data_IF_863687422652
#
_entry.id   IF_863687422652
#
_cell.length_a   1.000
_cell.length_b   1.000
_cell.length_c   1.000
_cell.angle_alpha   90.00
_cell.angle_beta   90.00
_cell.angle_gamma   90.00
#
_symmetry.space_group_name_H-M   'P 1'
#
loop_
_entity.id
_entity.type
_entity.pdbx_description
1 polymer ?
#
# COMPACT_ATOMS: atom_id res chain seq x y z
N UNK A 1 53.63 64.88 -7.91
CA UNK A 1 53.64 63.73 -9.21
C UNK A 1 52.63 62.74 -8.27
N UNK A 2 51.33 62.83 -9.08
CA UNK A 2 49.81 62.61 -8.97
C UNK A 2 50.08 60.61 -9.39
N UNK A 3 49.97 59.58 -8.87
CA UNK A 3 49.98 58.64 -9.49
C UNK A 3 48.32 58.41 -9.65
N UNK A 4 47.98 57.74 -11.05
CA UNK A 4 46.28 57.51 -11.26
C UNK A 4 46.20 56.03 -11.11
N UNK A 5 45.55 55.39 -9.88
CA UNK A 5 45.51 54.21 -10.26
C UNK A 5 44.25 53.89 -11.43
N UNK A 6 44.40 53.02 -12.37
CA UNK A 6 43.44 52.59 -13.19
C UNK A 6 42.99 51.52 -12.75
N UNK A 7 41.53 50.94 -12.03
CA UNK A 7 41.15 50.02 -11.88
C UNK A 7 40.05 49.84 -13.30
N UNK A 8 40.58 48.74 -14.10
CA UNK A 8 39.85 47.98 -14.92
C UNK A 8 38.61 47.55 -14.69
N UNK A 9 37.09 47.92 -15.06
CA UNK A 9 35.99 46.95 -14.98
C UNK A 9 35.66 46.54 -15.83
N UNK A 10 35.97 44.96 -15.59
CA UNK A 10 35.16 43.67 -16.41
C UNK A 10 33.57 43.60 -16.39
N UNK A 11 33.45 43.84 -17.74
CA UNK A 11 32.10 44.37 -18.51
C UNK A 11 30.87 43.22 -17.94
N UNK A 12 30.06 42.89 -17.24
CA UNK A 12 29.49 41.84 -16.45
C UNK A 12 28.49 40.89 -17.58
N UNK A 13 28.98 40.93 -18.81
CA UNK A 13 28.49 40.36 -20.13
C UNK A 13 29.44 39.36 -20.61
N UNK A 14 30.60 39.24 -19.82
CA UNK A 14 31.53 38.26 -19.77
C UNK A 14 31.78 37.33 -18.92
N UNK A 15 30.99 37.63 -17.54
CA UNK A 15 30.48 36.55 -16.95
C UNK A 15 29.24 35.95 -16.51
N UNK A 16 28.39 36.25 -17.92
CA UNK A 16 27.67 35.37 -18.10
C UNK A 16 27.43 34.35 -19.32
N UNK A 17 28.73 34.66 -20.16
CA UNK A 17 29.07 33.35 -21.17
C UNK A 17 29.81 32.61 -20.57
N UNK A 18 30.51 32.72 -19.52
CA UNK A 18 31.05 31.37 -18.51
C UNK A 18 30.17 30.78 -18.29
N UNK A 19 29.42 31.74 -17.12
CA UNK A 19 28.37 30.62 -16.67
C UNK A 19 27.21 29.95 -17.67
N UNK A 20 26.88 30.25 -18.78
CA UNK A 20 26.53 29.36 -19.82
C UNK A 20 27.61 28.68 -20.32
N UNK A 21 28.73 28.46 -20.18
CA UNK A 21 28.98 27.49 -21.12
C UNK A 21 29.95 26.35 -20.03
N UNK A 22 29.99 27.17 -18.45
CA UNK A 22 29.87 25.72 -17.82
C UNK A 22 28.88 24.72 -17.51
N UNK A 23 27.41 25.49 -17.51
CA UNK A 23 26.29 24.71 -17.77
C UNK A 23 26.15 23.73 -18.74
N UNK A 24 26.38 24.23 -20.26
CA UNK A 24 26.49 23.63 -20.91
C UNK A 24 27.63 22.07 -20.76
N UNK A 25 28.66 22.49 -20.52
CA UNK A 25 29.54 21.13 -20.64
C UNK A 25 29.27 20.30 -19.28
N UNK A 26 28.62 20.87 -18.35
CA UNK A 26 28.08 19.60 -17.41
C UNK A 26 26.93 18.99 -17.89
N UNK A 27 26.50 19.61 -18.54
CA UNK A 27 25.12 18.49 -19.49
C UNK A 27 26.26 17.53 -20.62
N UNK A 28 26.70 17.78 -21.43
CA UNK A 28 27.53 17.09 -22.23
C UNK A 28 28.68 16.18 -21.89
N UNK A 29 29.10 16.23 -20.37
CA UNK A 29 29.81 15.87 -19.75
C UNK A 29 29.15 14.29 -18.62
N UNK A 30 28.07 14.21 -18.31
CA UNK A 30 27.07 13.44 -18.04
C UNK A 30 26.37 12.23 -18.68
N UNK A 31 27.33 12.50 -19.92
CA UNK A 31 26.07 11.37 -21.21
C UNK A 31 27.18 10.43 -22.31
N UNK A 32 27.93 10.29 -21.43
CA UNK A 32 29.29 9.31 -21.95
C UNK A 32 29.34 7.98 -21.51
N UNK A 33 28.61 7.53 -20.36
CA UNK A 33 28.38 6.27 -20.13
C UNK A 33 27.13 6.09 -19.47
N UNK A 34 25.93 6.01 -20.11
CA UNK A 34 24.77 4.99 -19.38
C UNK A 34 23.97 5.04 -20.64
N UNK A 35 23.51 4.39 -20.96
CA UNK A 35 22.62 3.47 -21.76
C UNK A 35 21.11 5.46 -21.56
N UNK A 36 20.74 5.23 -22.72
CA UNK A 36 19.39 6.30 -22.30
C UNK A 36 18.46 5.98 -22.18
N UNK A 37 18.21 5.57 -20.77
CA UNK A 37 16.91 4.85 -20.36
C UNK A 37 15.99 6.17 -21.10
N UNK A 38 14.75 6.09 -21.95
CA UNK A 38 14.50 6.85 -22.29
C UNK A 38 13.26 7.19 -21.35
N UNK A 39 13.42 8.49 -20.33
CA UNK A 39 11.90 8.25 -19.62
C UNK A 39 10.79 8.86 -20.53
N UNK A 40 10.38 8.36 -20.80
CA UNK A 40 9.18 8.48 -21.76
C UNK A 40 8.67 9.75 -20.96
N UNK A 41 8.86 10.68 -21.31
CA UNK A 41 7.90 11.70 -20.23
C UNK A 41 6.18 11.97 -20.46
N UNK A 42 5.60 10.83 -20.73
CA UNK A 42 4.51 11.03 -20.87
C UNK A 42 3.60 10.82 -19.84
N UNK A 43 2.88 11.81 -19.25
CA UNK A 43 2.10 12.05 -18.83
C UNK A 43 1.81 10.96 -17.90
N UNK A 44 1.79 10.15 -16.75
CA UNK A 44 1.19 8.74 -16.37
C UNK A 44 -0.33 8.64 -16.86
N UNK A 45 -0.60 7.51 -17.19
CA UNK A 45 -2.29 7.34 -17.14
C UNK A 45 -3.17 7.49 -15.98
N UNK A 46 -4.02 8.41 -16.14
CA UNK A 46 -5.71 8.24 -15.07
C UNK A 46 -6.07 7.93 -14.99
N UNK A 47 -6.73 6.04 -16.28
CA UNK A 47 -7.28 5.53 -16.76
C UNK A 47 -7.99 4.89 -15.27
N UNK A 48 -9.05 5.00 -14.58
CA UNK A 48 -9.46 4.29 -13.67
C UNK A 48 -9.62 2.44 -13.59
N UNK A 49 -8.76 1.92 -13.11
CA UNK A 49 -9.01 0.58 -12.64
C UNK A 49 -9.37 0.08 -11.63
N UNK A 50 -10.21 -1.07 -11.66
CA UNK A 50 -10.71 -1.89 -10.62
C UNK A 50 -9.73 -3.01 -10.02
N UNK A 51 -9.22 -3.43 -8.93
CA UNK A 51 -8.98 -4.38 -8.93
C UNK A 51 -9.63 -5.61 -9.13
N UNK A 52 -9.09 -6.42 -9.55
CA UNK A 52 -9.92 -7.99 -10.30
C UNK A 52 -8.97 -8.97 -9.79
N UNK A 53 -9.16 -9.73 -9.55
CA UNK A 53 -8.41 -11.36 -9.51
C UNK A 53 -9.76 -12.49 -10.20
N UNK A 54 -8.55 -13.50 -10.64
CA UNK A 54 -9.04 -14.54 -11.39
C UNK A 54 -8.79 -15.74 -10.51
N UNK A 55 -9.31 -16.72 -9.88
CA UNK A 55 -9.04 -17.73 -8.77
C UNK A 55 -8.82 -18.50 -9.80
N UNK A 56 -7.75 -19.69 -8.88
CA UNK A 56 -7.16 -21.02 -9.69
C UNK A 56 -7.84 -21.31 -8.75
N UNK A 57 -8.10 -22.92 -9.41
CA UNK A 57 -8.22 -24.10 -8.31
C UNK A 57 -6.60 -24.76 -7.82
N UNK A 58 -7.24 -25.83 -6.69
CA UNK A 58 -6.34 -26.81 -6.17
C UNK A 58 -5.13 -25.83 -5.21
N UNK A 59 -5.17 -24.70 -4.69
CA UNK A 59 -4.36 -23.76 -4.17
C UNK A 59 -2.97 -22.87 -4.78
N UNK A 60 -3.05 -23.38 -6.50
CA UNK A 60 -2.37 -22.43 -7.07
C UNK A 60 -2.99 -20.81 -7.29
N UNK A 61 -1.71 -20.19 -7.22
CA UNK A 61 -2.05 -18.20 -7.41
C UNK A 61 -2.81 -18.37 -8.24
N UNK A 62 -3.58 -17.11 -8.25
CA UNK A 62 -4.64 -16.66 -8.77
C UNK A 62 -3.87 -15.96 -10.09
N UNK A 63 -4.52 -16.05 -11.00
CA UNK A 63 -4.29 -14.33 -11.99
C UNK A 63 -5.24 -13.13 -11.69
N UNK A 64 -3.87 -12.62 -11.62
CA UNK A 64 -4.29 -11.16 -11.80
C UNK A 64 -4.18 -10.27 -12.90
N UNK A 65 -4.17 -10.56 -13.86
CA UNK A 65 -3.99 -10.17 -14.96
C UNK A 65 -3.19 -9.48 -15.09
N UNK A 66 -1.85 -9.75 -16.09
CA UNK A 66 0.00 -9.55 -16.70
C UNK A 66 -0.40 -8.00 -16.97
N UNK A 67 -1.29 -7.54 -16.89
CA UNK A 67 -0.60 -5.61 -17.64
C UNK A 67 -1.21 -5.43 -15.99
N UNK A 68 -1.87 -5.37 -15.04
CA UNK A 68 -2.35 -4.95 -13.50
C UNK A 68 -1.00 -4.88 -12.81
N UNK A 69 -1.13 -6.32 -12.76
CA UNK A 69 0.39 -7.19 -12.12
C UNK A 69 1.39 -6.08 -12.28
N UNK A 70 1.84 -6.10 -13.83
CA UNK A 70 3.13 -5.30 -14.07
C UNK A 70 3.17 -3.38 -13.76
N UNK A 71 1.88 -3.42 -13.68
CA UNK A 71 1.90 -1.55 -13.44
C UNK A 71 1.98 -1.65 -12.60
N UNK A 72 1.49 -2.60 -11.49
CA UNK A 72 1.71 -2.31 -9.75
C UNK A 72 3.07 -2.67 -9.13
N UNK A 73 3.90 -3.59 -9.98
CA UNK A 73 5.36 -4.01 -9.34
C UNK A 73 6.18 -2.69 -9.68
N UNK A 74 6.03 -2.02 -11.30
CA UNK A 74 6.68 -1.27 -11.80
C UNK A 74 6.41 0.49 -10.64
N UNK A 75 5.56 0.46 -10.13
CA UNK A 75 5.19 1.41 -9.29
C UNK A 75 5.54 0.64 -7.60
N UNK A 76 5.99 -0.25 -7.79
CA UNK A 76 6.85 -0.74 -5.93
C UNK A 76 5.65 -1.30 -5.19
N UNK A 77 4.97 -1.69 -5.66
CA UNK A 77 3.12 -1.79 -5.15
C UNK A 77 3.53 -3.73 -5.14
N UNK A 78 2.81 -4.50 -4.47
CA UNK A 78 2.32 -5.74 -4.27
C UNK A 78 0.72 -6.21 -4.32
N UNK A 79 0.75 -7.33 -4.64
CA UNK A 79 -0.73 -8.14 -4.54
C UNK A 79 -0.36 -9.40 -3.55
N UNK A 80 0.79 -10.08 -4.21
CA UNK A 80 0.72 -11.59 -3.68
C UNK A 80 2.86 -11.71 -3.74
N UNK A 81 2.88 -12.78 -2.66
CA UNK A 81 4.00 -12.88 -2.56
C UNK A 81 4.64 -14.33 -3.64
N UNK A 82 5.64 -14.88 -2.90
CA UNK A 82 6.28 -15.99 -3.51
C UNK A 82 5.47 -17.10 -3.59
N UNK A 83 5.36 -17.88 -4.75
CA UNK A 83 4.77 -18.81 -5.22
C UNK A 83 5.33 -20.02 -4.25
N UNK A 84 6.64 -20.61 -3.94
CA UNK A 84 7.25 -21.44 -3.56
C UNK A 84 7.40 -21.39 -2.20
N UNK A 85 6.80 -20.68 -1.51
CA UNK A 85 6.48 -20.06 -0.15
C UNK A 85 4.80 -19.99 0.75
N UNK A 86 4.46 -20.90 1.08
CA UNK A 86 3.09 -21.69 1.80
C UNK A 86 3.06 -20.46 2.69
N UNK A 87 3.18 -18.91 2.65
CA UNK A 87 2.90 -17.81 3.78
C UNK A 87 1.86 -16.75 3.26
N UNK A 88 1.00 -16.82 4.14
CA UNK A 88 -0.18 -15.99 4.12
C UNK A 88 0.01 -14.47 4.74
N UNK A 89 -0.27 -13.41 4.29
CA UNK A 89 -0.77 -12.21 4.74
C UNK A 89 -1.68 -11.94 5.32
N UNK A 90 -1.83 -11.63 6.68
CA UNK A 90 -3.41 -11.28 6.80
C UNK A 90 -4.01 -10.12 6.75
N UNK A 91 -4.62 -9.46 6.20
CA UNK A 91 -4.41 -8.32 6.07
C UNK A 91 -6.30 -7.67 6.20
N UNK A 92 -6.80 -6.60 6.81
CA UNK A 92 -7.99 -6.31 7.23
C UNK A 92 -7.95 -4.80 6.64
N UNK A 93 -9.34 -4.32 6.11
CA UNK A 93 -9.98 -3.04 5.62
C UNK A 93 -10.77 -2.94 6.62
N UNK A 94 -10.48 -1.41 7.33
CA UNK A 94 -11.07 -0.73 8.41
C UNK A 94 -11.64 0.61 8.37
N UNK A 95 -12.93 0.14 8.62
CA UNK A 95 -13.46 1.88 7.77
C UNK A 95 -14.52 2.36 9.01
N UNK A 96 -14.73 1.96 9.43
CA UNK A 96 -15.47 1.99 10.57
C UNK A 96 -15.69 0.71 12.04
N UNK A 97 -15.64 0.86 12.95
CA UNK A 97 -15.56 -0.05 14.35
C UNK A 97 -17.35 -0.88 13.94
N UNK A 98 -17.85 -2.19 13.86
CA UNK A 98 -19.02 -2.88 14.02
C UNK A 98 -18.87 -3.69 15.34
N UNK A 99 -17.80 -3.53 16.42
CA UNK A 99 -17.79 -4.24 17.77
C UNK A 99 -17.07 -5.52 17.32
N UNK A 100 -16.53 -5.83 16.51
CA UNK A 100 -15.59 -7.15 16.22
C UNK A 100 -14.36 -6.79 16.42
N UNK A 101 -13.76 -5.97 16.22
CA UNK A 101 -12.22 -5.71 16.56
C UNK A 101 -11.78 -6.80 17.37
N UNK A 102 -12.18 -5.70 18.79
CA UNK A 102 -11.52 -6.75 19.76
C UNK A 102 -11.54 -8.03 19.89
N UNK A 103 -12.79 -9.16 19.24
CA UNK A 103 -12.22 -10.29 19.25
C UNK A 103 -11.58 -10.89 18.25
N UNK A 104 -11.50 -10.11 16.50
CA UNK A 104 -10.64 -10.37 15.97
C UNK A 104 -9.08 -10.19 16.76
N UNK A 105 -8.77 -9.02 17.77
CA UNK A 105 -7.28 -9.21 18.03
C UNK A 105 -6.86 -10.32 19.02
N UNK A 106 -7.82 -10.40 19.95
CA UNK A 106 -8.12 -11.83 20.72
C UNK A 106 -7.62 -13.28 19.84
N UNK A 107 -8.63 -13.53 18.64
CA UNK A 107 -8.53 -14.71 17.90
C UNK A 107 -6.81 -14.48 17.21
N UNK A 108 -6.56 -13.36 16.53
CA UNK A 108 -5.02 -13.28 16.71
C UNK A 108 -3.76 -13.48 17.48
N UNK A 109 -4.22 -12.93 18.27
CA UNK A 109 -3.12 -13.11 19.67
C UNK A 109 -3.27 -14.73 20.19
N UNK A 110 -4.00 -15.41 20.37
CA UNK A 110 -4.35 -16.71 20.76
C UNK A 110 -3.85 -17.28 19.45
N UNK A 111 -3.71 -17.25 18.75
CA UNK A 111 -2.68 -18.06 17.24
C UNK A 111 -1.79 -17.61 16.96
N UNK A 112 -0.99 -16.94 17.61
CA UNK A 112 0.21 -15.87 17.51
C UNK A 112 0.56 -15.38 16.27
N UNK A 113 -0.68 -14.84 15.45
CA UNK A 113 -0.63 -14.13 14.46
C UNK A 113 -0.57 -12.61 14.03
N UNK A 114 0.27 -12.23 13.45
CA UNK A 114 0.47 -10.45 13.05
C UNK A 114 -0.11 -10.36 11.98
N UNK A 115 -1.02 -9.41 12.00
CA UNK A 115 -1.84 -8.84 10.38
C UNK A 115 -1.69 -7.51 10.34
N UNK A 116 -2.12 -7.08 9.20
CA UNK A 116 -1.98 -5.68 8.61
C UNK A 116 -3.28 -5.20 8.80
N UNK A 117 -4.03 -3.88 9.65
CA UNK A 117 -4.85 -3.28 9.52
C UNK A 117 -4.66 -1.72 8.93
N UNK A 118 -5.68 -1.69 7.73
CA UNK A 118 -5.63 -0.45 6.68
C UNK A 118 -6.45 0.25 7.32
N UNK A 119 -6.26 1.44 7.71
CA UNK A 119 -7.67 2.30 8.51
C UNK A 119 -7.64 3.18 8.20
N UNK A 120 -8.88 3.81 8.13
CA UNK A 120 -9.33 5.40 7.53
C UNK A 120 -9.49 6.66 8.80
N UNK A 121 -9.08 7.29 8.53
CA UNK A 121 -9.78 8.69 9.52
C UNK A 121 -10.55 8.87 10.12
N UNK A 122 -11.58 8.31 9.89
CA UNK A 122 -12.75 7.66 10.73
C UNK A 122 -12.34 7.11 12.12
N UNK A 123 -11.84 6.16 11.40
CA UNK A 123 -11.72 4.53 12.51
C UNK A 123 -10.78 4.73 13.63
N UNK A 124 -9.77 6.05 13.02
CA UNK A 124 -8.62 6.23 14.08
C UNK A 124 -9.47 7.50 14.91
N UNK A 125 -10.71 8.03 14.44
CA UNK A 125 -10.82 9.06 15.27
C UNK A 125 -11.77 9.05 16.73
N UNK A 126 -12.47 7.33 15.94
CA UNK A 126 -13.36 6.57 16.85
C UNK A 126 -13.13 5.77 17.89
N UNK A 127 -12.01 4.93 17.24
CA UNK A 127 -11.34 3.94 17.76
C UNK A 127 -9.96 4.35 18.46
N UNK A 128 -9.53 5.50 19.03
CA UNK A 128 -7.90 5.36 19.10
C UNK A 128 -7.36 4.23 20.25
N UNK A 129 -8.39 3.95 21.32
CA UNK A 129 -7.62 3.23 21.76
C UNK A 129 -7.39 1.10 21.27
N UNK A 130 -8.71 0.99 20.29
CA UNK A 130 -8.00 -0.07 19.23
C UNK A 130 -6.97 0.06 18.68
N UNK A 131 -6.59 1.19 17.84
CA UNK A 131 -5.32 1.55 17.20
C UNK A 131 -4.24 1.26 17.93
N UNK A 132 -4.31 1.89 19.13
CA UNK A 132 -3.02 1.54 20.56
C UNK A 132 -2.87 0.00 20.78
N UNK A 133 -4.17 -0.55 20.72
CA UNK A 133 -3.84 -1.94 21.14
C UNK A 133 -3.46 -2.95 19.85
N UNK A 134 -3.97 -2.34 18.43
CA UNK A 134 -3.09 -3.31 17.10
C UNK A 134 -1.00 -2.92 17.11
N UNK A 135 -1.02 -1.56 17.50
CA UNK A 135 0.36 -1.39 17.16
C UNK A 135 1.17 -2.32 18.54
N UNK A 136 0.25 -2.21 19.61
CA UNK A 136 1.32 -3.00 21.02
C UNK A 136 0.96 -4.57 21.09
N UNK A 137 0.57 -5.09 20.18
CA UNK A 137 0.41 -6.17 19.98
C UNK A 137 0.86 -6.59 18.37
N UNK A 138 1.74 -5.71 18.34
CA UNK A 138 2.79 -5.63 16.96
C UNK A 138 1.95 -6.01 15.66
N UNK A 139 1.14 -5.64 15.36
CA UNK A 139 -0.05 -5.81 14.04
C UNK A 139 0.57 -4.21 12.89
N UNK A 140 0.46 -4.65 11.96
CA UNK A 140 1.05 -3.14 10.93
C UNK A 140 -0.03 -2.39 10.94
N UNK A 141 -0.02 -1.03 10.63
CA UNK A 141 -1.08 -0.18 10.72
C UNK A 141 -0.71 0.70 9.26
N UNK A 142 -1.56 0.32 8.33
CA UNK A 142 -1.65 0.40 7.20
C UNK A 142 -2.73 1.65 6.66
N UNK A 143 -2.50 2.32 5.89
CA UNK A 143 -3.02 3.60 5.45
C UNK A 143 -4.55 3.25 4.30
N UNK A 144 -5.63 3.83 4.90
CA UNK A 144 -6.15 3.78 3.40
C UNK A 144 -7.67 4.61 3.58
N UNK A 145 -6.75 5.81 3.57
CA UNK A 145 -7.58 7.45 3.12
C UNK A 145 -7.96 8.27 4.31
N UNK A 146 -7.84 9.36 3.75
CA UNK A 146 -9.01 10.24 5.06
C UNK A 146 -10.50 9.68 5.26
N UNK A 147 -11.04 9.80 3.55
CA UNK A 147 -12.50 9.93 3.49
C UNK A 147 -13.07 8.92 2.77
N UNK A 148 -11.65 7.52 2.51
CA UNK A 148 -12.11 6.34 1.44
C UNK A 148 -12.75 6.91 0.12
N UNK A 149 -12.20 8.21 -0.42
CA UNK A 149 -12.56 8.43 -1.71
C UNK A 149 -11.80 7.13 -2.84
N UNK A 150 -12.27 7.11 -4.44
CA UNK A 150 -11.91 6.76 -5.39
C UNK A 150 -10.69 7.76 -5.83
N UNK A 151 -9.20 6.92 -5.22
CA UNK A 151 -8.40 7.80 -5.55
C UNK A 151 -7.99 8.63 -7.36
N UNK A 152 -8.66 7.78 -8.52
CA UNK A 152 -7.94 8.15 -9.67
C UNK A 152 -9.05 9.43 -10.07
N UNK A 153 -9.79 10.17 -9.05
CA UNK A 153 -10.83 10.98 -9.35
C UNK A 153 -10.92 12.02 -8.49
N UNK A 154 -9.94 12.22 -8.01
CA UNK A 154 -8.85 13.28 -7.31
C UNK A 154 -7.69 13.84 -8.43
N UNK A 155 -7.05 15.00 -7.62
CA UNK A 155 -6.57 15.72 -8.49
C UNK A 155 -5.13 15.26 -7.76
N UNK A 156 -3.68 15.51 -7.82
CA UNK A 156 -2.60 14.95 -7.15
C UNK A 156 -2.92 16.11 -5.44
N UNK A 157 -3.47 17.31 -5.55
CA UNK A 157 -3.02 18.06 -4.17
C UNK A 157 -4.25 17.27 -2.96
N UNK A 158 -5.21 16.62 -3.55
CA UNK A 158 -6.49 15.57 -3.09
C UNK A 158 -5.58 14.78 -2.96
N UNK A 159 -4.93 13.51 -3.35
CA UNK A 159 -4.11 12.44 -3.14
C UNK A 159 -3.34 12.41 -2.15
N UNK A 160 -2.61 13.79 -1.68
CA UNK A 160 -1.76 13.59 -1.29
C UNK A 160 -2.12 14.40 0.01
N UNK A 161 -3.40 15.02 0.47
CA UNK A 161 -4.06 15.56 1.46
C UNK A 161 -4.75 14.33 1.76
N UNK A 162 -5.49 13.71 1.38
CA UNK A 162 -6.14 12.07 1.22
C UNK A 162 -4.53 10.79 2.33
N UNK A 163 -3.50 10.85 1.71
CA UNK A 163 -2.98 10.16 2.58
C UNK A 163 -2.08 10.86 3.68
N UNK A 164 -1.70 12.49 3.28
CA UNK A 164 -0.83 12.60 4.14
C UNK A 164 -1.33 13.12 5.69
N UNK A 165 -2.79 13.59 5.56
CA UNK A 165 -3.25 13.89 6.60
C UNK A 165 -3.46 12.94 7.73
N UNK A 166 -4.03 11.72 7.10
CA UNK A 166 -4.27 10.34 7.95
C UNK A 166 -2.31 10.08 8.31
N UNK A 167 -1.55 10.59 7.85
CA UNK A 167 0.02 9.88 7.98
C UNK A 167 0.43 10.66 9.44
N UNK A 168 -0.15 12.27 9.44
CA UNK A 168 0.33 12.88 10.37
C UNK A 168 -0.66 12.42 11.70
N UNK A 169 -1.55 12.69 11.30
CA UNK A 169 -2.71 12.45 12.60
C UNK A 169 -2.14 11.13 13.22
N UNK A 170 -1.31 9.80 12.25
CA UNK A 170 -1.09 8.67 13.31
C UNK A 170 0.89 8.99 13.69
N UNK A 171 1.28 10.10 13.10
CA UNK A 171 2.57 10.49 13.41
C UNK A 171 2.09 11.08 15.04
N UNK A 172 1.65 12.16 15.26
CA UNK A 172 0.87 12.30 15.97
C UNK A 172 0.23 12.14 17.44
N UNK A 173 -0.51 11.43 17.45
CA UNK A 173 -1.57 10.35 18.68
C UNK A 173 -0.24 9.27 18.95
N UNK A 174 0.48 8.37 18.20
CA UNK A 174 0.66 6.89 18.35
C UNK A 174 2.39 7.07 17.78
N UNK A 175 3.18 8.39 17.37
CA UNK A 175 3.98 8.01 17.15
C UNK A 175 5.13 6.67 16.07
N UNK A 176 3.49 6.88 15.67
CA UNK A 176 3.46 5.40 14.31
C UNK A 176 4.03 6.25 12.81
N UNK A 177 5.18 5.45 12.10
CA UNK A 177 5.11 5.55 10.59
C UNK A 177 4.36 4.78 9.83
N UNK A 178 3.56 5.17 9.09
CA UNK A 178 2.71 4.15 8.11
C UNK A 178 3.55 4.02 6.74
N UNK A 179 3.75 3.16 6.58
CA UNK A 179 4.54 2.57 4.97
C UNK A 179 3.86 2.08 4.40
N UNK A 180 2.44 1.62 4.43
CA UNK A 180 1.50 0.88 3.43
C UNK A 180 0.54 1.30 3.23
N UNK A 181 0.04 1.59 2.00
CA UNK A 181 -1.09 1.89 1.55
C UNK A 181 -2.26 0.87 0.87
N UNK A 182 -2.99 1.26 0.77
CA UNK A 182 -4.58 0.44 0.26
C UNK A 182 -5.28 1.52 -0.22
N UNK A 183 -5.31 1.30 -1.46
CA UNK A 183 -6.05 2.24 -2.56
C UNK A 183 -7.63 2.17 -1.86
N UNK A 184 -8.33 2.75 -1.49
CA UNK A 184 -9.79 2.27 -1.10
C UNK A 184 -10.75 1.91 -2.64
N UNK A 185 -11.70 0.75 -2.23
CA UNK A 185 -12.58 0.18 -3.61
C UNK A 185 -11.47 -0.64 -4.32
N UNK A 186 -10.63 -0.61 -4.20
CA UNK A 186 -9.34 -1.34 -4.92
C UNK A 186 -9.39 -0.45 -6.37
N UNK A 187 -9.86 0.47 -6.03
CA UNK A 187 -9.62 1.28 -7.65
C UNK A 187 -8.70 2.53 -7.79
N UNK A 188 -7.56 2.25 -8.81
CA UNK A 188 -6.24 2.92 -8.54
C UNK A 188 -6.44 3.60 -10.38
N UNK A 189 -4.90 3.79 -10.48
CA UNK A 189 -4.74 4.39 -12.09
C UNK A 189 -2.84 4.21 -11.83
N UNK A 190 -2.10 4.70 -12.79
CA UNK A 190 -0.89 4.18 -13.23
C UNK A 190 -0.46 5.89 -12.65
N UNK A 191 -0.74 6.59 -12.71
CA UNK A 191 -0.97 8.06 -12.06
C UNK A 191 -0.90 7.85 -10.28
N UNK A 192 -2.19 7.17 -9.62
CA UNK A 192 -2.25 7.38 -8.43
C UNK A 192 -1.38 6.41 -8.10
N UNK A 193 -1.05 5.28 -8.67
CA UNK A 193 0.41 4.38 -7.96
C UNK A 193 1.74 5.22 -8.24
N UNK A 194 2.24 5.98 -9.00
CA UNK A 194 3.42 6.90 -8.77
C UNK A 194 2.82 8.00 -7.41
N UNK A 195 1.93 8.43 -7.50
CA UNK A 195 1.63 9.33 -6.41
C UNK A 195 1.86 9.35 -5.34
N UNK A 196 1.01 8.01 -5.05
CA UNK A 196 1.69 7.11 -3.44
C UNK A 196 2.91 7.00 -3.41
N UNK A 197 3.44 6.34 -4.01
CA UNK A 197 5.10 5.77 -4.59
C UNK A 197 6.06 6.79 -3.98
N UNK A 198 5.58 7.97 -4.63
CA UNK A 198 6.35 9.35 -4.73
C UNK A 198 5.99 9.82 -2.87
N UNK A 199 4.92 9.72 -1.98
CA UNK A 199 4.82 9.96 -0.94
C UNK A 199 5.61 8.95 0.00
N UNK A 200 6.31 7.90 -0.24
CA UNK A 200 6.97 7.08 0.07
C UNK A 200 6.32 5.55 0.30
N UNK A 201 5.06 5.48 0.07
CA UNK A 201 3.99 4.23 0.56
C UNK A 201 4.39 3.06 -0.69
N UNK A 202 4.25 1.86 0.08
CA UNK A 202 4.13 0.73 -0.60
C UNK A 202 2.70 0.46 -1.00
N UNK A 203 2.06 0.94 -2.13
CA UNK A 203 0.58 -0.05 -2.47
C UNK A 203 0.54 -1.41 -2.43
N UNK A 204 -0.48 -1.93 -1.30
CA UNK A 204 -1.04 -3.30 -1.42
C UNK A 204 -2.20 -3.68 -1.64
N UNK A 205 -2.52 -4.23 -2.76
CA UNK A 205 -3.66 -4.89 -3.17
C UNK A 205 -3.97 -6.37 -2.29
N UNK A 206 -4.66 -6.97 -3.10
CA UNK A 206 -4.92 -8.42 -2.84
C UNK A 206 -4.95 -9.84 -3.51
N UNK A 207 -4.52 -10.96 -3.58
CA UNK A 207 -4.94 -12.38 -4.30
C UNK A 207 -5.99 -12.89 -3.86
N UNK A 208 -7.16 -12.72 -2.44
CA UNK A 208 -8.00 -12.86 -2.49
C UNK A 208 -8.96 -12.00 -1.57
N UNK A 209 -9.79 -12.11 -1.73
CA UNK A 209 -10.84 -11.77 -1.02
C UNK A 209 -12.15 -12.02 -1.56
N UNK A 210 -13.37 -12.12 -0.81
CA UNK A 210 -14.74 -12.04 -1.16
C UNK A 210 -15.40 -11.19 -0.21
N UNK A 211 -16.96 -10.91 -0.81
CA UNK A 211 -18.11 -9.83 -0.14
C UNK A 211 -18.47 -10.32 1.17
N UNK A 212 -17.68 -9.78 2.12
CA UNK A 212 -17.96 -10.25 3.53
C UNK A 212 -18.18 -8.84 4.06
N UNK A 213 -18.15 -7.66 3.69
CA UNK A 213 -18.82 -6.36 4.09
C UNK A 213 -19.84 -5.59 4.35
N UNK A 214 -20.81 -6.29 3.59
CA UNK A 214 -21.85 -6.12 3.85
C UNK A 214 -23.14 -6.88 5.17
N UNK A 215 -22.90 -5.78 6.31
CA UNK A 215 -23.31 -5.72 7.88
C UNK A 215 -24.88 -6.81 7.62
N UNK A 216 -25.47 -6.57 6.69
CA UNK A 216 -27.30 -7.09 6.81
C UNK A 216 -27.21 -7.91 5.38
N UNK A 217 -25.98 -8.28 5.15
CA UNK A 217 -26.04 -9.46 4.21
C UNK A 217 -24.91 -10.47 4.72
N UNK A 218 -24.54 -11.07 5.92
CA UNK A 218 -22.97 -11.69 5.68
C UNK A 218 -23.06 -12.47 5.49
N UNK A 219 -22.35 -13.53 5.18
CA UNK A 219 -22.15 -14.75 4.13
C UNK A 219 -22.39 -16.12 5.32
N UNK A 220 -22.94 -16.93 5.20
CA UNK A 220 -23.02 -17.85 5.53
C UNK A 220 -21.75 -18.78 6.14
N UNK A 221 -21.48 -18.86 7.10
CA UNK A 221 -20.14 -19.43 7.64
C UNK A 221 -19.48 -20.59 7.33
N UNK A 222 -20.43 -21.49 7.08
CA UNK A 222 -20.16 -22.90 6.83
C UNK A 222 -19.37 -22.56 5.00
N UNK A 223 -20.20 -22.07 4.37
CA UNK A 223 -19.63 -21.55 3.03
C UNK A 223 -18.51 -20.25 3.02
N UNK A 224 -18.53 -19.43 3.76
CA UNK A 224 -17.50 -18.35 3.86
C UNK A 224 -16.14 -19.36 4.26
N UNK A 225 -15.60 -20.20 5.86
CA UNK A 225 -14.85 -21.19 5.44
C UNK A 225 -14.89 -21.71 4.81
N UNK A 226 -15.42 -22.19 3.62
CA UNK A 226 -14.94 -23.37 2.79
C UNK A 226 -14.37 -22.33 1.52
N UNK A 227 -14.96 -21.20 1.12
CA UNK A 227 -14.62 -20.25 0.28
C UNK A 227 -13.05 -19.75 0.77
N UNK A 228 -12.99 -19.82 1.52
CA UNK A 228 -11.74 -19.07 2.25
C UNK A 228 -10.64 -20.77 2.05
N UNK A 229 -11.12 -21.52 2.85
CA UNK A 229 -10.17 -23.10 2.89
C UNK A 229 -9.47 -23.25 1.32
N UNK A 230 -10.67 -23.07 0.85
CA UNK A 230 -10.57 -23.76 -0.92
C UNK A 230 -9.95 -22.38 -1.96
N UNK A 231 -9.40 -21.34 -1.54
CA UNK A 231 -8.35 -20.48 -1.81
C UNK A 231 -6.86 -20.49 -1.56
N UNK A 232 -6.92 -20.81 -0.54
CA UNK A 232 -5.79 -20.75 -0.09
C UNK A 232 -4.77 -21.03 -0.49
N UNK A 233 -3.57 -19.99 -0.70
CA UNK A 233 -2.76 -20.30 -2.20
C UNK A 233 -1.10 -20.21 -1.68
N UNK A 234 -0.09 -20.37 -2.26
CA UNK A 234 1.17 -19.54 -1.24
C UNK A 234 1.28 -18.41 -1.85
N UNK A 235 2.00 -17.75 -1.06
CA UNK A 235 2.26 -16.21 -0.89
C UNK A 235 0.85 -14.83 -0.91
N UNK A 236 0.30 -15.99 -0.11
CA UNK A 236 -1.47 -14.73 -0.45
C UNK A 236 -1.27 -13.75 0.54
N UNK A 237 -1.67 -12.21 -0.14
CA UNK A 237 -2.40 -11.26 0.52
C UNK A 237 -3.80 -11.44 1.30
N UNK A 238 -4.42 -11.89 1.79
CA UNK A 238 -5.48 -11.91 2.31
C UNK A 238 -6.39 -10.83 2.91
N UNK A 239 -7.54 -10.44 1.79
CA UNK A 239 -7.95 -9.42 2.55
C UNK A 239 -9.47 -9.74 2.80
N UNK A 240 -9.54 -9.26 4.04
CA UNK A 240 -10.71 -9.40 5.01
C UNK A 240 -11.19 -8.06 5.20
N UNK A 241 -12.79 -7.83 6.13
CA UNK A 241 -12.96 -6.79 6.39
C UNK A 241 -13.80 -6.68 8.00
N UNK A 242 -13.25 -5.81 8.99
CA UNK A 242 -13.16 -6.11 10.48
C UNK A 242 -14.45 -6.07 10.60
N UNK A 243 -15.69 -5.37 10.19
CA UNK A 243 -16.66 -5.23 10.07
C UNK A 243 -17.44 -6.40 9.79
N UNK A 244 -17.03 -7.38 9.59
CA UNK A 244 -17.75 -8.56 9.23
C UNK A 244 -18.06 -9.90 10.45
N UNK A 245 -18.69 -9.80 10.91
CA UNK A 245 -19.61 -10.65 11.73
C UNK A 245 -19.02 -12.22 11.90
N UNK A 246 -19.19 -12.41 10.15
CA UNK A 246 -18.68 -14.09 9.72
C UNK A 246 -17.41 -14.43 10.24
N UNK A 247 -16.55 -13.18 9.39
CA UNK A 247 -15.13 -13.57 9.55
C UNK A 247 -14.63 -13.59 10.97
N UNK A 248 -15.05 -12.67 11.96
CA UNK A 248 -14.76 -12.65 13.55
C UNK A 248 -14.67 -13.77 13.71
N UNK A 249 -16.00 -14.29 13.58
CA UNK A 249 -16.45 -15.87 14.27
C UNK A 249 -15.59 -17.24 13.84
N UNK A 250 -15.44 -16.88 12.66
CA UNK A 250 -14.28 -18.25 11.91
C UNK A 250 -13.17 -17.91 11.74
N UNK A 251 -12.48 -16.68 12.44
CA UNK A 251 -11.01 -16.21 12.04
C UNK A 251 -10.15 -17.16 12.63
N UNK A 252 -10.23 -17.75 14.10
CA UNK A 252 -9.14 -18.33 14.77
C UNK A 252 -9.31 -20.09 14.39
N UNK A 253 -10.78 -20.37 14.00
CA UNK A 253 -10.73 -21.65 13.16
C UNK A 253 -10.39 -21.96 11.85
N UNK A 254 -10.48 -20.34 10.94
CA UNK A 254 -9.31 -20.23 9.43
C UNK A 254 -8.19 -20.25 9.87
N UNK A 255 -7.59 -19.74 10.84
CA UNK A 255 -6.18 -19.73 10.94
C UNK A 255 -5.52 -21.05 11.04
N UNK A 256 -6.30 -21.77 12.28
CA UNK A 256 -5.76 -23.07 12.69
C UNK A 256 -5.95 -23.77 11.63
N UNK A 257 -6.88 -24.10 10.84
CA UNK A 257 -6.96 -25.34 9.71
C UNK A 257 -6.08 -24.66 8.51
N UNK A 258 -5.78 -23.28 8.22
CA UNK A 258 -4.87 -23.10 7.18
C UNK A 258 -3.48 -23.54 7.87
N UNK A 259 -2.72 -23.41 9.08
CA UNK A 259 -1.55 -24.14 9.77
C UNK A 259 -1.68 -25.61 9.63
N UNK A 260 -2.56 -26.23 9.67
CA UNK A 260 -2.75 -27.96 9.60
C UNK A 260 -2.58 -28.18 7.92
N UNK A 261 -2.90 -27.30 7.22
CA UNK A 261 -2.41 -27.56 5.66
C UNK A 261 -0.92 -26.88 5.09
N UNK A 262 -0.37 -26.66 6.31
CA UNK A 262 1.46 -25.88 6.06
C UNK A 262 1.36 -24.72 5.89
N UNK A 263 0.49 -24.02 6.50
CA UNK A 263 0.72 -22.46 5.55
C UNK A 263 1.35 -21.75 6.88
N UNK A 264 2.22 -20.55 6.80
CA UNK A 264 2.53 -19.91 7.83
C UNK A 264 2.20 -18.54 7.42
N UNK A 265 1.44 -17.57 8.63
CA UNK A 265 1.02 -16.75 8.76
C UNK A 265 2.68 -15.57 8.86
N UNK A 266 2.82 -14.50 7.97
CA UNK A 266 3.64 -13.50 8.13
C UNK A 266 3.20 -12.26 8.09
N UNK A 267 4.18 -11.43 8.43
CA UNK A 267 3.82 -9.59 8.79
C UNK A 267 3.98 -9.75 7.11
N UNK A 268 3.88 -8.30 6.57
CA UNK A 268 4.02 -8.10 5.13
C UNK A 268 5.39 -7.17 5.29
N UNK A 269 5.92 -6.97 6.46
CA UNK A 269 7.53 -6.38 6.84
C UNK A 269 8.04 -7.92 6.26
N UNK A 270 7.89 -8.80 6.43
CA UNK A 270 8.45 -9.98 5.67
C UNK A 270 8.20 -10.00 4.64
N UNK A 271 7.30 -9.71 3.58
CA UNK A 271 7.07 -9.86 3.00
C UNK A 271 8.34 -10.21 1.40
N UNK A 272 9.55 -9.96 1.47
CA UNK A 272 10.72 -10.09 1.15
C UNK A 272 11.45 -11.12 1.59
N UNK A 273 11.29 -11.89 2.21
CA UNK A 273 11.59 -12.84 3.27
C UNK A 273 11.06 -14.41 2.29
#
# INVERSE_FOLDING_TARGET
MKVVDQKRKIPYWGIAILVLAIFSLSVVYMNQEGEAVLTNSGTASNEKIGWGIKRNDNHEQPDLGKKNQTLLEQNGGIAMGNKEKKYIYLTFDEGYEAGYTPQILEALKQNEVKATFFITAHYINTEPELVKQMIEQGHIIGNHTVNHKSMPDLNKQEIESEVMKLHQVMQEKFQYEMKYLRPPKGEYSERTLQETQSLGYKTVMWSFAYQDWDEKNQPDKTKAKQKILDNLHPGEIMLLHGNSKTNTDLLGEIIQEAKKMGYEFKSLDEFNE
#
